data_IF_284527289499
#
_entry.id   IF_284527289499
#
_cell.length_a   1.000
_cell.length_b   1.000
_cell.length_c   1.000
_cell.angle_alpha   90.00
_cell.angle_beta   90.00
_cell.angle_gamma   90.00
#
_symmetry.space_group_name_H-M   'P 1'
#
loop_
_entity.id
_entity.type
_entity.pdbx_description
1 polymer ?
#
# COMPACT_ATOMS: atom_id res chain seq x y z
N UNK A 1 13.97 -55.55 4.06
CA UNK A 1 14.79 -55.12 4.42
C UNK A 1 15.49 -54.43 3.71
N UNK A 2 16.49 -55.37 2.81
CA UNK A 2 17.30 -54.60 1.82
C UNK A 2 16.49 -53.44 0.54
N UNK A 3 15.68 -54.00 0.56
CA UNK A 3 14.62 -52.92 -0.51
C UNK A 3 14.27 -51.63 -0.26
N UNK A 4 14.44 -51.64 1.49
CA UNK A 4 13.69 -50.14 2.02
C UNK A 4 14.91 -49.24 2.18
N UNK A 5 16.38 -49.81 2.13
CA UNK A 5 17.29 -49.30 2.69
C UNK A 5 18.12 -48.67 1.33
N UNK A 6 17.71 -49.32 0.29
CA UNK A 6 18.47 -48.60 -1.29
C UNK A 6 16.89 -47.76 -1.51
N UNK A 7 15.99 -47.28 -1.33
CA UNK A 7 14.87 -45.81 -1.52
C UNK A 7 15.14 -45.36 -0.54
N UNK A 8 15.49 -45.52 0.54
CA UNK A 8 15.99 -44.56 1.39
C UNK A 8 17.52 -43.81 0.76
N UNK A 9 18.39 -44.77 0.41
CA UNK A 9 19.97 -44.04 -0.31
C UNK A 9 19.39 -43.07 -1.58
N UNK A 10 18.43 -43.38 -2.09
CA UNK A 10 17.72 -43.09 -3.45
C UNK A 10 17.77 -41.64 -2.98
N UNK A 11 16.48 -41.44 -2.10
CA UNK A 11 16.10 -40.61 -1.95
C UNK A 11 16.58 -39.46 -0.75
N UNK A 12 18.06 -39.78 -0.02
CA UNK A 12 19.01 -38.66 0.55
C UNK A 12 19.97 -38.18 -0.64
N UNK A 13 20.38 -39.27 -1.97
CA UNK A 13 20.95 -38.60 -3.02
C UNK A 13 20.33 -37.46 -3.09
N UNK A 14 19.04 -37.72 -3.66
CA UNK A 14 18.17 -36.49 -4.56
C UNK A 14 18.11 -35.64 -3.85
N UNK A 15 17.73 -35.13 -2.31
CA UNK A 15 17.86 -33.97 -1.34
C UNK A 15 19.42 -33.52 -1.26
N UNK A 16 20.65 -34.31 -1.58
CA UNK A 16 21.61 -34.05 -1.54
C UNK A 16 22.40 -33.31 -2.82
N UNK A 17 21.65 -33.57 -4.22
CA UNK A 17 21.94 -33.41 -5.34
C UNK A 17 21.09 -31.52 -5.81
N UNK A 18 19.80 -31.60 -4.90
CA UNK A 18 18.77 -30.12 -4.73
C UNK A 18 19.71 -28.81 -3.72
N UNK A 19 20.63 -29.65 -3.08
CA UNK A 19 21.32 -28.76 -2.02
C UNK A 19 22.65 -28.14 -3.07
N UNK A 20 23.01 -28.97 -3.91
CA UNK A 20 24.43 -27.92 -4.42
C UNK A 20 24.33 -27.05 -5.83
N UNK A 21 22.86 -26.38 -6.50
CA UNK A 21 23.03 -25.46 -7.20
C UNK A 21 22.83 -24.34 -6.47
N UNK A 22 23.88 -24.02 -5.46
CA UNK A 22 24.19 -22.77 -5.38
C UNK A 22 24.30 -21.47 -6.26
N UNK A 23 23.65 -21.07 -7.21
CA UNK A 23 23.50 -20.06 -7.70
C UNK A 23 24.74 -19.24 -7.68
N UNK A 24 25.69 -18.92 -8.55
CA UNK A 24 26.98 -18.21 -8.95
C UNK A 24 26.64 -16.60 -8.00
N UNK A 25 24.98 -15.82 -7.66
CA UNK A 25 24.55 -14.95 -7.06
C UNK A 25 23.94 -14.89 -5.69
N UNK A 26 24.07 -16.00 -5.80
CA UNK A 26 23.22 -16.41 -4.23
C UNK A 26 23.87 -15.73 -3.09
N UNK A 27 25.60 -15.80 -3.06
CA UNK A 27 26.35 -15.04 -2.43
C UNK A 27 26.27 -13.87 -1.98
N UNK A 28 26.33 -12.85 -3.23
CA UNK A 28 25.69 -11.23 -3.41
C UNK A 28 24.26 -11.21 -2.78
N UNK A 29 23.35 -12.37 -3.29
CA UNK A 29 21.71 -11.99 -2.68
C UNK A 29 21.95 -11.60 -1.16
N UNK A 30 22.09 -12.20 -0.85
CA UNK A 30 22.12 -12.30 0.53
C UNK A 30 22.88 -10.71 1.61
N UNK A 31 24.13 -10.61 0.97
CA UNK A 31 24.67 -9.31 1.47
C UNK A 31 23.63 -8.19 0.78
N UNK A 32 23.55 -8.08 -0.86
CA UNK A 32 22.23 -7.27 -0.91
C UNK A 32 21.09 -7.12 0.00
N UNK A 33 20.43 -7.89 -0.04
CA UNK A 33 19.00 -8.26 0.96
C UNK A 33 19.60 -7.37 2.50
N UNK A 34 21.12 -7.93 2.92
CA UNK A 34 21.32 -6.86 4.08
C UNK A 34 21.23 -5.57 3.89
N UNK A 35 21.73 -5.08 2.92
CA UNK A 35 22.05 -3.46 2.14
C UNK A 35 21.00 -3.23 1.86
N UNK A 36 19.81 -3.24 1.71
CA UNK A 36 18.40 -3.14 1.15
C UNK A 36 17.63 -2.95 2.54
N UNK A 37 17.81 -3.84 3.25
CA UNK A 37 17.23 -3.68 4.84
C UNK A 37 17.68 -2.98 5.69
N UNK A 38 19.11 -2.61 5.24
CA UNK A 38 20.05 -1.38 5.86
C UNK A 38 19.27 0.67 5.82
N UNK A 39 18.89 0.12 4.43
CA UNK A 39 18.28 1.13 4.12
C UNK A 39 16.57 1.43 4.42
N UNK A 40 16.04 0.56 4.82
CA UNK A 40 14.47 0.61 4.74
C UNK A 40 13.93 1.95 5.62
N UNK A 41 13.37 2.29 5.06
CA UNK A 41 12.83 3.99 5.94
C UNK A 41 12.13 3.57 7.36
N UNK A 42 12.16 3.99 8.50
CA UNK A 42 10.82 4.69 9.04
C UNK A 42 10.18 5.07 9.00
N UNK A 43 8.65 4.66 9.37
CA UNK A 43 7.56 5.26 8.50
C UNK A 43 7.47 6.43 9.38
N UNK A 44 6.71 7.83 8.90
CA UNK A 44 6.50 8.68 9.51
C UNK A 44 4.82 8.60 9.54
N UNK A 45 4.12 8.76 11.08
CA UNK A 45 2.87 8.50 11.12
C UNK A 45 1.81 9.68 11.53
N UNK A 46 1.26 10.08 11.01
CA UNK A 46 -0.31 11.38 11.06
C UNK A 46 -1.27 10.77 11.34
N UNK A 47 -2.06 10.81 12.53
CA UNK A 47 -3.14 10.72 12.65
C UNK A 47 -4.52 11.52 11.55
N UNK A 48 -5.34 11.36 11.21
CA UNK A 48 -6.52 11.98 10.88
C UNK A 48 -8.04 11.60 11.20
N UNK A 49 -8.74 12.82 11.50
CA UNK A 49 -10.19 12.23 11.76
C UNK A 49 -11.38 12.47 10.19
N UNK A 50 -12.69 11.59 10.20
CA UNK A 50 -13.22 12.27 8.91
C UNK A 50 -13.50 13.90 9.35
N UNK A 51 -13.27 14.56 7.99
CA UNK A 51 -13.78 16.38 8.16
C UNK A 51 -15.36 16.27 8.00
N UNK A 52 -16.21 15.16 7.15
CA UNK A 52 -17.48 15.93 7.00
C UNK A 52 -18.26 14.87 6.44
N UNK A 53 -19.81 14.60 7.02
CA UNK A 53 -20.42 13.58 6.00
C UNK A 53 -20.59 14.23 4.54
N UNK A 54 -20.82 13.37 3.54
CA UNK A 54 -20.88 13.90 2.43
C UNK A 54 -22.41 12.74 1.97
N UNK A 55 -22.75 13.28 0.78
CA UNK A 55 -23.72 11.85 0.00
C UNK A 55 -22.45 11.60 -1.59
N UNK A 56 -22.84 11.00 -2.66
CA UNK A 56 -22.50 10.40 -3.61
C UNK A 56 -23.65 10.92 -4.17
N UNK A 57 -23.24 11.92 -5.32
CA UNK A 57 -24.73 12.19 -6.04
C UNK A 57 -23.68 12.79 -7.96
N UNK A 58 -24.55 11.88 -8.81
CA UNK A 58 -24.97 11.49 -9.91
C UNK A 58 -24.40 12.59 -10.58
N UNK A 59 -23.72 12.91 -11.35
CA UNK A 59 -23.07 14.29 -12.04
C UNK A 59 -21.87 13.67 -13.43
N UNK A 60 -22.61 14.02 -14.80
CA UNK A 60 -22.01 13.72 -16.08
C UNK A 60 -20.29 14.09 -16.10
N UNK A 61 -20.54 15.75 -15.31
CA UNK A 61 -19.39 16.16 -15.79
C UNK A 61 -17.97 16.12 -14.46
N UNK A 62 -18.55 15.37 -13.46
CA UNK A 62 -17.36 14.71 -13.14
C UNK A 62 -16.96 13.45 -13.55
N UNK A 63 -15.81 13.43 -12.92
CA UNK A 63 -14.90 11.74 -12.45
C UNK A 63 -15.49 10.92 -12.53
N UNK A 64 -15.53 9.56 -13.15
CA UNK A 64 -16.63 8.91 -13.78
C UNK A 64 -17.76 9.27 -13.51
N UNK A 65 -18.46 10.33 -13.55
CA UNK A 65 -20.40 10.71 -13.64
C UNK A 65 -20.31 10.53 -12.13
N UNK A 66 -19.68 10.94 -10.61
CA UNK A 66 -20.04 11.16 -9.37
C UNK A 66 -19.23 12.18 -8.92
N UNK A 67 -19.77 12.89 -8.12
CA UNK A 67 -19.21 13.47 -7.42
C UNK A 67 -19.92 13.78 -5.89
N UNK A 68 -19.11 14.04 -4.72
CA UNK A 68 -19.37 14.06 -3.09
C UNK A 68 -20.33 15.57 -3.12
N UNK A 69 -21.10 15.42 -2.37
CA UNK A 69 -21.78 16.75 -1.63
C UNK A 69 -22.02 16.46 -0.26
N UNK A 70 -21.21 17.85 0.79
CA UNK A 70 -21.50 17.90 1.70
C UNK A 70 -22.89 17.86 2.20
N UNK A 71 -23.23 16.84 3.32
CA UNK A 71 -24.55 16.80 3.70
C UNK A 71 -24.70 16.72 5.37
N UNK A 72 -23.72 17.06 5.98
CA UNK A 72 -23.62 17.01 7.66
C UNK A 72 -22.38 17.37 8.58
N UNK A 73 -22.56 17.84 9.90
CA UNK A 73 -21.17 17.02 10.42
C UNK A 73 -20.91 15.71 11.19
N UNK A 74 -19.63 15.37 11.21
CA UNK A 74 -18.98 13.76 11.66
C UNK A 74 -19.79 13.94 13.31
N UNK A 75 -20.29 14.42 14.02
CA UNK A 75 -20.38 14.98 15.05
C UNK A 75 -21.79 13.44 15.51
N UNK A 76 -22.55 13.69 14.82
CA UNK A 76 -23.45 12.75 15.04
C UNK A 76 -23.53 11.14 15.23
N UNK A 77 -22.10 10.80 13.92
CA UNK A 77 -22.17 9.54 14.40
C UNK A 77 -21.16 8.96 16.22
N UNK A 78 -20.56 10.10 16.58
CA UNK A 78 -20.31 10.02 18.59
C UNK A 78 -21.74 10.39 19.53
N UNK A 79 -22.79 11.05 18.75
CA UNK A 79 -24.11 11.53 19.72
C UNK A 79 -25.20 10.54 19.53
N UNK A 80 -25.57 10.03 18.14
CA UNK A 80 -26.72 9.35 17.89
C UNK A 80 -26.54 8.04 17.67
N UNK A 81 -27.17 7.12 17.47
CA UNK A 81 -27.51 5.80 17.01
C UNK A 81 -27.18 5.55 15.93
N UNK A 82 -26.10 4.51 15.65
CA UNK A 82 -25.61 4.12 13.88
C UNK A 82 -26.78 3.30 13.15
N UNK A 83 -27.95 2.75 13.81
CA UNK A 83 -28.96 2.60 13.25
C UNK A 83 -29.80 3.52 12.72
N UNK A 84 -29.62 4.56 12.79
CA UNK A 84 -30.50 6.05 12.20
C UNK A 84 -29.09 6.62 10.86
N UNK A 85 -28.30 5.79 10.93
CA UNK A 85 -26.93 6.57 10.02
C UNK A 85 -26.34 5.44 8.89
N UNK A 86 -27.21 4.56 8.73
CA UNK A 86 -26.43 3.17 7.89
C UNK A 86 -26.81 3.52 6.37
N UNK A 87 -25.19 3.52 6.18
CA UNK A 87 -24.46 3.89 4.13
C UNK A 87 -24.14 5.64 4.58
N UNK A 88 -24.55 5.38 5.77
CA UNK A 88 -23.19 6.93 5.66
C UNK A 88 -21.75 6.91 5.11
N UNK A 89 -21.18 7.83 4.47
CA UNK A 89 -20.21 7.95 3.74
C UNK A 89 -19.27 9.23 4.61
N UNK A 90 -17.85 8.71 4.71
CA UNK A 90 -17.52 10.10 5.80
C UNK A 90 -16.16 10.45 4.23
N UNK A 91 -16.25 11.78 4.57
CA UNK A 91 -14.55 12.34 3.93
C UNK A 91 -13.76 12.67 4.19
N UNK A 92 -12.52 12.08 4.52
CA UNK A 92 -11.10 12.54 5.12
C UNK A 92 -10.32 14.03 4.63
N UNK A 93 -10.55 13.86 3.36
CA UNK A 93 -9.95 15.56 2.84
C UNK A 93 -9.82 15.19 1.72
N UNK A 94 -8.60 14.15 2.00
CA UNK A 94 -7.78 13.65 1.34
C UNK A 94 -7.20 11.95 1.55
N UNK A 95 -6.63 11.73 0.25
CA UNK A 95 -6.50 10.45 0.37
C UNK A 95 -5.15 9.85 1.07
N UNK A 96 -5.15 8.92 2.13
CA UNK A 96 -4.65 8.48 2.70
C UNK A 96 -4.29 7.12 2.99
N UNK A 97 -3.10 6.21 3.40
CA UNK A 97 -2.37 5.32 2.99
C UNK A 97 -2.46 4.74 4.67
N UNK A 98 -2.90 3.82 5.11
CA UNK A 98 -2.25 3.36 6.75
C UNK A 98 -3.47 2.50 7.09
N UNK A 99 -3.46 2.77 8.49
CA UNK A 99 -5.19 1.91 9.32
C UNK A 99 -6.11 2.35 10.23
N UNK A 100 -7.02 2.11 9.79
CA UNK A 100 -8.26 2.33 10.47
C UNK A 100 -8.49 2.09 11.97
N UNK A 101 -8.81 2.64 13.09
CA UNK A 101 -9.35 2.99 14.18
C UNK A 101 -10.29 3.07 14.63
N UNK A 102 -11.44 2.38 15.53
CA UNK A 102 -12.27 3.43 16.04
C UNK A 102 -12.34 2.34 17.50
N UNK A 103 -13.47 3.06 17.92
CA UNK A 103 -14.03 2.69 19.14
C UNK A 103 -15.84 2.68 19.15
N UNK A 104 -16.45 1.72 19.53
CA UNK A 104 -17.68 1.82 20.28
C UNK A 104 -18.31 1.81 21.63
N UNK A 105 -19.42 2.82 21.54
CA UNK A 105 -19.95 2.63 22.76
C UNK A 105 -21.52 2.44 22.85
N UNK A 106 -22.13 1.84 23.49
CA UNK A 106 -23.69 1.84 23.59
C UNK A 106 -24.20 3.44 24.40
N UNK A 107 -24.99 3.80 23.69
CA UNK A 107 -25.60 5.54 24.37
C UNK A 107 -26.80 5.24 25.65
N UNK A 108 -26.54 6.04 26.64
CA UNK A 108 -27.33 5.76 27.53
C UNK A 108 -26.89 5.22 28.69
N UNK A 109 -27.15 4.37 29.72
CA UNK A 109 -26.11 4.29 31.16
C UNK A 109 -25.42 2.69 31.47
N UNK A 110 -25.83 2.07 30.04
CA UNK A 110 -25.92 0.74 29.99
C UNK A 110 -24.47 0.06 29.31
N UNK A 111 -23.91 -0.76 30.47
CA UNK A 111 -22.83 -2.03 29.83
C UNK A 111 -23.55 -2.89 29.60
N UNK A 112 -23.31 -3.64 28.00
CA UNK A 112 -23.91 -4.83 28.04
C UNK A 112 -22.54 -5.55 27.63
N UNK A 113 -22.60 -6.69 28.15
CA UNK A 113 -21.84 -7.33 27.90
C UNK A 113 -22.34 -8.54 26.63
N UNK A 114 -23.15 -8.57 26.35
CA UNK A 114 -23.64 -9.25 25.07
C UNK A 114 -24.72 -8.28 24.08
N UNK A 115 -23.59 -7.56 23.12
CA UNK A 115 -24.17 -6.12 22.79
C UNK A 115 -24.01 -6.47 20.86
N UNK A 116 -24.09 -7.43 20.56
CA UNK A 116 -23.46 -7.79 19.10
C UNK A 116 -24.04 -6.28 18.40
N UNK A 117 -23.18 -6.33 17.24
CA UNK A 117 -23.37 -5.01 16.02
C UNK A 117 -22.40 -6.07 14.77
N UNK A 118 -22.78 -5.71 13.88
CA UNK A 118 -21.97 -5.92 12.77
C UNK A 118 -22.17 -5.07 11.54
N UNK A 119 -20.94 -4.62 11.14
CA UNK A 119 -20.53 -3.65 10.65
C UNK A 119 -20.04 -3.77 9.20
N UNK A 120 -20.02 -3.01 8.09
CA UNK A 120 -19.61 -3.20 6.63
C UNK A 120 -18.92 -1.74 6.61
N UNK A 121 -17.74 -1.69 6.95
CA UNK A 121 -16.61 -1.10 5.93
C UNK A 121 -16.29 -0.97 4.72
N UNK A 122 -16.91 0.41 3.69
CA UNK A 122 -16.19 0.34 2.31
C UNK A 122 -15.44 1.54 2.41
N UNK A 123 -14.27 0.96 1.53
CA UNK A 123 -13.57 2.11 1.05
C UNK A 123 -12.84 2.54 0.28
N UNK A 124 -12.93 3.75 -0.41
CA UNK A 124 -12.69 4.28 -1.79
C UNK A 124 -12.23 5.15 -2.27
N UNK A 125 -11.16 5.33 -3.49
CA UNK A 125 -10.21 6.32 -3.38
C UNK A 125 -11.27 7.68 -4.19
N UNK A 126 -12.41 7.12 -4.77
CA UNK A 126 -13.33 8.38 -5.84
C UNK A 126 -14.80 7.64 -5.51
N UNK A 127 -15.58 8.87 -5.55
CA UNK A 127 -17.00 9.03 -5.70
C UNK A 127 -17.41 7.56 -6.52
N UNK A 128 -16.52 7.26 -7.74
CA UNK A 128 -17.41 6.34 -8.53
C UNK A 128 -17.53 4.76 -7.97
N UNK A 129 -16.47 4.68 -7.12
CA UNK A 129 -16.33 3.01 -6.41
C UNK A 129 -17.35 3.03 -5.69
N UNK A 130 -17.61 4.38 -4.72
CA UNK A 130 -18.85 3.67 -3.43
C UNK A 130 -19.74 3.34 -4.22
N UNK A 131 -20.26 3.82 -5.73
CA UNK A 131 -21.47 3.50 -6.68
C UNK A 131 -21.50 2.38 -7.38
N UNK A 132 -20.25 1.20 -7.32
CA UNK A 132 -20.06 0.22 -8.36
C UNK A 132 -20.53 -0.88 -7.42
N UNK A 133 -21.24 -1.85 -7.81
CA UNK A 133 -21.07 -2.93 -7.02
C UNK A 133 -20.08 -3.55 -6.50
N UNK A 134 -20.17 -4.28 -5.29
CA UNK A 134 -18.48 -5.39 -5.24
C UNK A 134 -18.88 -6.36 -5.25
N UNK A 135 -19.58 -6.95 -5.48
CA UNK A 135 -20.70 -8.04 -5.09
C UNK A 135 -21.60 -8.17 -6.11
N UNK A 136 -22.05 -8.97 -7.37
CA UNK A 136 -20.96 -8.91 -8.32
C UNK A 136 -19.86 -7.44 -9.01
N UNK A 137 -18.82 -7.92 -8.87
CA UNK A 137 -18.30 -6.63 -9.35
C UNK A 137 -17.99 -6.99 -10.87
N UNK A 138 -18.16 -5.68 -11.86
CA UNK A 138 -18.59 -5.88 -13.45
C UNK A 138 -16.91 -5.79 -13.67
N UNK A 139 -16.09 -4.73 -12.91
CA UNK A 139 -14.67 -4.94 -13.19
C UNK A 139 -13.72 -5.79 -13.92
N UNK A 140 -12.82 -5.68 -14.62
CA UNK A 140 -11.82 -6.74 -14.94
C UNK A 140 -11.08 -6.77 -13.79
N UNK A 141 -10.69 -6.23 -13.14
CA UNK A 141 -10.13 -6.87 -11.89
C UNK A 141 -10.38 -7.91 -11.01
N UNK A 142 -9.98 -8.89 -10.00
CA UNK A 142 -10.37 -9.75 -9.02
C UNK A 142 -11.42 -8.78 -7.68
N UNK A 143 -12.01 -9.25 -7.54
CA UNK A 143 -12.66 -8.58 -6.57
C UNK A 143 -12.14 -8.65 -5.24
N UNK A 144 -11.07 -9.45 -4.85
CA UNK A 144 -10.22 -9.96 -3.60
C UNK A 144 -9.40 -7.84 -3.53
N UNK A 145 -8.82 -7.65 -4.38
CA UNK A 145 -8.56 -6.17 -4.64
C UNK A 145 -9.37 -4.76 -3.87
N UNK A 146 -10.65 -4.92 -4.19
CA UNK A 146 -11.13 -4.36 -3.53
C UNK A 146 -11.84 -3.93 -1.92
N UNK A 147 -11.50 -3.08 -0.97
CA UNK A 147 -10.87 -2.65 0.12
C UNK A 147 -12.58 -2.48 0.89
N UNK A 148 -13.19 -3.67 1.15
CA UNK A 148 -14.40 -3.54 2.32
C UNK A 148 -14.23 -4.71 3.03
N UNK A 149 -14.32 -4.02 4.37
CA UNK A 149 -14.66 -5.14 5.61
C UNK A 149 -16.20 -5.25 6.03
N UNK A 150 -15.81 -6.19 7.03
CA UNK A 150 -17.31 -6.87 7.38
C UNK A 150 -16.92 -7.44 8.72
N UNK A 151 -17.17 -6.74 9.92
CA UNK A 151 -16.63 -7.27 10.95
C UNK A 151 -18.55 -7.19 12.34
N UNK A 152 -17.55 -8.31 13.03
CA UNK A 152 -18.99 -8.75 14.05
C UNK A 152 -18.45 -8.08 15.18
N UNK A 153 -18.94 -7.27 16.21
CA UNK A 153 -18.42 -6.93 17.84
C UNK A 153 -19.16 -7.50 18.51
N UNK A 154 -19.19 -8.30 19.66
CA UNK A 154 -19.53 -8.94 20.38
C UNK A 154 -20.33 -8.36 21.52
N UNK A 155 -19.22 -7.32 22.24
CA UNK A 155 -19.49 -6.53 23.27
C UNK A 155 -19.21 -5.15 23.18
N UNK A 156 -19.88 -4.24 23.44
CA UNK A 156 -19.38 -2.77 24.08
C UNK A 156 -19.87 -2.05 25.22
N UNK A 157 -18.58 -1.69 25.38
CA UNK A 157 -17.68 -0.52 24.75
C UNK A 157 -16.26 -1.31 23.99
N UNK A 158 -16.24 -1.25 23.42
CA UNK A 158 -14.78 -1.89 22.42
C UNK A 158 -13.96 -1.00 21.23
N UNK A 159 -12.36 -1.58 21.71
CA UNK A 159 -11.86 -1.03 20.49
C UNK A 159 -11.70 -1.86 19.40
N UNK A 160 -11.25 -1.59 18.36
CA UNK A 160 -11.28 -2.35 17.31
C UNK A 160 -10.18 -1.39 16.22
N UNK A 161 -10.02 -2.15 15.12
CA UNK A 161 -8.66 -1.50 14.00
C UNK A 161 -9.58 -2.98 13.04
N UNK A 162 -9.38 -2.18 12.01
CA UNK A 162 -8.94 -3.04 10.33
C UNK A 162 -8.00 -3.46 10.24
N UNK A 163 -7.39 -4.89 10.33
CA UNK A 163 -6.40 -6.06 10.48
C UNK A 163 -5.52 -5.85 9.12
N UNK A 164 -5.71 -4.79 8.11
CA UNK A 164 -4.45 -4.49 6.73
C UNK A 164 -4.49 -3.22 6.89
N UNK A 165 -3.23 -3.07 6.14
CA UNK A 165 -3.28 -1.55 5.13
C UNK A 165 -4.53 -1.22 4.58
N UNK A 166 -4.85 0.23 4.25
CA UNK A 166 -6.23 0.89 3.71
C UNK A 166 -5.33 2.00 2.73
N UNK A 167 -6.05 1.79 1.49
CA UNK A 167 -5.71 2.89 1.01
C UNK A 167 -7.10 4.22 0.19
N UNK A 168 -7.63 5.14 0.94
CA UNK A 168 -8.65 5.66 0.44
C UNK A 168 -8.35 7.05 1.13
N UNK A 169 -10.04 8.17 0.30
CA UNK A 169 -10.52 9.02 0.81
C UNK A 169 -11.50 9.05 1.89
N UNK A 170 -12.59 8.21 0.86
CA UNK A 170 -14.12 8.19 1.16
C UNK A 170 -14.56 6.64 1.81
N UNK A 171 -14.30 6.60 2.83
CA UNK A 171 -15.50 5.49 3.63
C UNK A 171 -17.17 5.31 4.00
N UNK A 172 -17.54 4.23 3.52
CA UNK A 172 -18.89 4.27 3.77
C UNK A 172 -18.77 3.09 5.07
N UNK A 173 -19.62 3.29 5.52
CA UNK A 173 -20.23 2.70 7.21
C UNK A 173 -22.18 2.31 6.68
N UNK A 174 -21.58 0.97 7.13
CA UNK A 174 -23.53 0.43 6.60
C UNK A 174 -23.27 -0.74 7.67
N UNK A 175 -24.60 -0.64 8.50
CA UNK A 175 -25.19 -1.18 9.79
C UNK A 175 -25.49 -2.63 9.46
N UNK A 176 -25.12 -3.49 9.16
CA UNK A 176 -25.81 -5.13 8.69
C UNK A 176 -26.64 -5.57 9.53
N UNK A 177 -26.52 -5.45 11.03
CA UNK A 177 -27.24 -5.82 11.66
C UNK A 177 -26.99 -5.43 13.13
N UNK A 178 -27.50 -5.00 14.45
CA UNK A 178 -27.13 -5.24 15.53
C UNK A 178 -28.54 -5.77 16.70
N UNK A 179 -28.00 -5.41 17.85
CA UNK A 179 -28.84 -5.88 19.23
C UNK A 179 -29.79 -4.55 19.52
N UNK A 180 -30.72 -4.75 20.49
CA UNK A 180 -31.53 -4.08 20.52
C UNK A 180 -30.86 -2.57 21.04
N UNK A 181 -30.19 -2.67 21.66
CA UNK A 181 -28.69 -1.13 22.38
C UNK A 181 -29.11 -0.24 21.40
N UNK A 182 -28.81 0.69 21.58
CA UNK A 182 -27.98 2.03 20.49
C UNK A 182 -26.85 2.09 20.84
N UNK A 183 -26.06 2.11 19.50
CA UNK A 183 -24.45 2.08 19.22
C UNK A 183 -24.13 3.76 18.86
N UNK A 184 -22.66 3.74 19.19
CA UNK A 184 -21.92 5.07 18.91
C UNK A 184 -21.20 5.18 18.33
N UNK A 185 -20.05 5.93 17.40
CA UNK A 185 -18.65 5.58 17.56
C UNK A 185 -18.46 6.57 19.11
N UNK A 186 -17.53 6.02 20.14
CA UNK A 186 -16.46 6.82 20.93
C UNK A 186 -15.35 7.64 19.91
N UNK A 187 -14.26 7.17 19.35
CA UNK A 187 -13.51 7.65 18.50
C UNK A 187 -13.16 7.24 17.48
N UNK A 188 -13.28 7.52 16.24
CA UNK A 188 -12.54 7.31 15.20
C UNK A 188 -11.38 7.57 14.44
N UNK A 189 -10.25 7.15 14.17
CA UNK A 189 -9.52 7.33 13.15
C UNK A 189 -8.71 6.93 12.51
N UNK A 190 -7.80 7.96 11.33
CA UNK A 190 -6.93 6.38 10.92
C UNK A 190 -5.45 7.12 10.89
N UNK A 191 -4.20 6.25 10.97
CA UNK A 191 -2.89 6.51 11.08
C UNK A 191 -2.25 6.39 9.67
N UNK A 192 -2.67 7.49 8.84
CA UNK A 192 -1.84 7.28 8.02
C UNK A 192 -0.33 7.40 7.94
N UNK A 193 0.68 6.59 6.83
CA UNK A 193 1.74 5.96 7.03
C UNK A 193 2.71 6.56 5.89
N UNK A 194 3.97 6.94 5.81
CA UNK A 194 4.93 7.04 4.07
C UNK A 194 6.12 6.89 4.46
N UNK A 195 7.20 6.74 3.93
CA UNK A 195 8.47 6.94 4.27
C UNK A 195 8.77 7.89 4.20
N UNK A 196 8.16 9.13 4.14
CA UNK A 196 8.52 10.76 3.86
C UNK A 196 7.12 11.60 4.59
N UNK A 197 7.70 12.97 4.79
CA UNK A 197 6.87 14.07 5.23
C UNK A 197 5.78 14.70 4.12
N UNK A 198 4.80 15.20 3.98
CA UNK A 198 4.33 15.92 3.43
C UNK A 198 5.52 16.93 2.96
N UNK A 199 6.33 17.06 1.81
CA UNK A 199 6.90 18.38 1.53
C UNK A 199 5.81 20.08 0.52
N UNK A 200 6.00 20.91 0.93
CA UNK A 200 5.28 22.14 0.13
C UNK A 200 6.72 22.62 -0.62
N UNK A 201 6.59 22.32 -1.80
CA UNK A 201 7.51 22.62 -2.84
C UNK A 201 6.96 24.43 -3.09
N UNK A 202 8.38 25.19 -3.11
CA UNK A 202 8.44 26.65 -3.39
C UNK A 202 7.97 27.01 -4.91
N UNK A 203 7.26 27.17 -5.45
CA UNK A 203 7.19 26.90 -7.15
C UNK A 203 7.11 28.95 -7.62
N UNK A 204 7.78 29.00 -6.65
CA UNK A 204 7.92 30.85 -6.88
C UNK A 204 7.57 31.31 -8.28
N UNK A 205 8.44 30.29 -9.22
CA UNK A 205 8.50 31.03 -10.31
C UNK A 205 7.70 30.59 -11.65
N UNK A 206 6.64 29.27 -10.98
CA UNK A 206 5.77 29.11 -11.63
C UNK A 206 4.08 29.87 -11.40
N UNK A 207 4.02 30.69 -12.75
CA UNK A 207 2.08 31.71 -12.03
C UNK A 207 1.12 30.79 -12.62
N UNK A 208 0.81 29.68 -12.81
CA UNK A 208 -0.11 29.31 -13.57
C UNK A 208 -0.63 28.27 -12.40
N UNK A 209 -2.09 28.27 -12.02
CA UNK A 209 -2.02 27.53 -11.11
C UNK A 209 -2.40 26.28 -10.86
N UNK A 210 -2.90 26.38 -12.08
CA UNK A 210 -3.20 24.34 -12.65
C UNK A 210 -1.43 23.89 -12.47
N UNK A 211 -0.88 24.57 -13.00
CA UNK A 211 0.50 23.77 -12.76
C UNK A 211 0.89 23.39 -11.40
N UNK A 212 0.57 24.40 -10.56
CA UNK A 212 0.64 24.63 -8.99
C UNK A 212 0.06 23.11 -9.01
N UNK A 213 -1.18 22.89 -9.17
CA UNK A 213 -2.15 21.98 -8.58
C UNK A 213 -1.86 20.58 -8.88
N UNK A 214 -1.39 20.79 -10.65
CA UNK A 214 -0.67 18.87 -10.96
C UNK A 214 0.75 18.94 -10.18
N UNK A 215 1.41 19.75 -9.69
CA UNK A 215 2.49 19.59 -9.11
C UNK A 215 2.12 19.03 -7.25
N UNK A 216 1.41 19.68 -7.37
CA UNK A 216 0.78 19.07 -5.74
C UNK A 216 0.47 17.50 -5.75
N UNK A 217 -0.66 17.50 -6.67
CA UNK A 217 -1.53 16.53 -6.93
C UNK A 217 -0.31 15.19 -7.03
N UNK A 218 0.56 15.44 -7.62
CA UNK A 218 2.02 14.83 -8.17
C UNK A 218 3.09 14.53 -6.82
N UNK A 219 3.66 15.55 -6.15
CA UNK A 219 4.18 15.36 -5.23
C UNK A 219 3.03 14.22 -4.42
N UNK A 220 2.02 14.47 -3.66
CA UNK A 220 1.06 13.90 -2.38
C UNK A 220 0.78 12.40 -3.42
N UNK A 221 0.85 11.93 -4.32
CA UNK A 221 0.88 10.69 -5.13
C UNK A 221 1.91 10.43 -5.03
N UNK A 222 2.96 10.84 -4.87
CA UNK A 222 4.54 9.79 -4.95
C UNK A 222 4.91 9.63 -3.29
N UNK A 223 4.34 10.87 -2.41
CA UNK A 223 4.35 10.51 -1.32
C UNK A 223 3.68 9.21 -0.62
N UNK A 224 2.21 9.13 -1.26
CA UNK A 224 1.67 7.79 -0.64
C UNK A 224 1.82 6.40 -1.16
N UNK A 225 2.71 6.74 -2.51
CA UNK A 225 3.53 4.99 -3.48
C UNK A 225 4.97 5.02 -2.74
N UNK A 226 5.45 6.33 -1.72
CA UNK A 226 6.87 5.51 -1.22
C UNK A 226 6.41 5.49 0.64
N UNK A 227 6.52 3.52 0.56
CA UNK A 227 6.50 3.17 1.98
C UNK A 227 8.04 2.31 1.83
N UNK A 228 7.42 1.29 2.19
CA UNK A 228 9.27 0.15 2.26
C UNK A 228 9.71 0.20 1.28
N UNK A 229 9.24 0.50 0.10
CA UNK A 229 9.41 0.34 -1.47
C UNK A 229 8.90 1.73 -1.29
N UNK A 230 9.36 1.88 -3.53
CA UNK A 230 8.08 2.49 -4.24
C UNK A 230 7.23 1.60 -4.60
N UNK A 231 5.74 2.08 -4.28
CA UNK A 231 4.77 0.66 -4.51
C UNK A 231 4.26 1.50 -5.93
N UNK A 232 3.53 0.38 -6.80
CA UNK A 232 3.08 0.57 -8.27
C UNK A 232 1.54 1.67 -7.66
N UNK A 233 0.82 1.10 -6.63
CA UNK A 233 -0.37 1.98 -6.35
C UNK A 233 -0.13 1.22 -4.59
N UNK A 234 -0.54 1.85 -3.66
CA UNK A 234 -0.86 1.72 -2.28
C UNK A 234 -2.00 0.68 -2.02
N UNK A 235 -2.94 1.31 -2.89
CA UNK A 235 -4.23 0.23 -2.74
C UNK A 235 -4.62 -1.52 -3.59
N UNK A 236 -3.41 -1.13 -4.49
CA UNK A 236 -2.57 -2.43 -5.48
C UNK A 236 -1.52 -1.82 -6.37
N UNK A 237 -0.55 -3.08 -6.49
CA UNK A 237 -0.65 -4.25 -6.10
C UNK A 237 0.54 -4.08 -4.87
N UNK A 238 1.02 -2.80 -4.51
CA UNK A 238 1.81 -2.47 -3.62
C UNK A 238 3.04 -3.20 -3.53
N UNK A 239 3.68 -3.22 -4.80
CA UNK A 239 4.70 -3.85 -5.17
C UNK A 239 5.50 -3.05 -5.82
N UNK A 240 7.06 -3.57 -5.71
CA UNK A 240 7.60 -2.57 -6.33
C UNK A 240 8.30 -3.73 -7.97
N UNK A 241 7.94 -2.48 -8.46
CA UNK A 241 7.92 -2.55 -9.86
C UNK A 241 9.12 -1.77 -10.68
N UNK A 242 10.16 -2.42 -11.65
CA UNK A 242 11.46 -1.42 -11.60
C UNK A 242 10.85 0.08 -12.40
N UNK A 243 10.00 -0.32 -13.51
CA UNK A 243 10.04 1.00 -14.22
C UNK A 243 9.30 2.20 -13.44
N UNK A 244 8.23 1.57 -12.56
CA UNK A 244 7.94 2.69 -10.62
C UNK A 244 8.94 2.93 -10.49
N UNK A 245 9.88 1.88 -9.95
CA UNK A 245 11.04 2.77 -9.17
C UNK A 245 11.53 3.65 -10.24
N UNK A 246 11.89 3.75 -11.19
CA UNK A 246 12.50 4.70 -12.12
C UNK A 246 11.82 5.80 -12.44
N UNK A 247 10.58 6.09 -12.17
CA UNK A 247 9.94 7.13 -12.07
C UNK A 247 9.47 7.75 -10.57
N UNK A 248 9.60 6.55 -10.30
CA UNK A 248 9.30 7.72 -8.63
C UNK A 248 10.42 8.16 -8.02
N UNK A 249 11.78 7.20 -8.41
CA UNK A 249 13.19 7.41 -7.79
C UNK A 249 13.44 9.08 -8.69
N UNK A 250 13.50 8.89 -9.67
CA UNK A 250 13.22 10.17 -10.35
C UNK A 250 12.29 11.69 -9.84
N UNK A 251 11.60 11.34 -9.20
CA UNK A 251 10.44 12.31 -9.09
C UNK A 251 11.10 12.88 -7.44
N UNK A 252 11.40 11.65 -6.74
CA UNK A 252 12.23 11.98 -5.09
C UNK A 252 12.93 12.66 -5.55
N UNK A 253 13.84 12.38 -6.63
CA UNK A 253 15.14 13.17 -6.81
C UNK A 253 15.34 14.76 -6.58
N UNK A 254 14.20 15.17 -7.24
CA UNK A 254 14.02 16.54 -7.09
C UNK A 254 12.88 16.68 -6.36
N UNK A 255 12.48 16.20 -5.55
CA UNK A 255 11.32 16.57 -4.33
C UNK A 255 12.11 16.28 -2.75
N UNK A 256 11.36 15.12 -2.17
CA UNK A 256 11.48 14.19 -1.11
C UNK A 256 12.61 14.11 -0.37
N UNK A 257 13.85 14.06 -1.60
CA UNK A 257 15.38 13.67 -1.55
C UNK A 257 15.69 12.04 -0.56
N UNK A 258 14.84 11.54 -0.23
CA UNK A 258 14.80 10.05 0.14
C UNK A 258 15.51 9.17 -0.70
N UNK A 259 16.92 9.02 -0.67
CA UNK A 259 17.76 8.51 -1.53
C UNK A 259 18.01 7.21 -1.31
N UNK A 260 18.07 7.28 0.66
CA UNK A 260 17.96 5.67 0.96
C UNK A 260 16.95 4.70 0.37
N UNK A 261 15.47 5.08 0.14
CA UNK A 261 14.34 4.67 -0.24
C UNK A 261 15.21 4.22 -1.89
N UNK A 262 15.53 5.17 -2.83
CA UNK A 262 15.76 4.47 -4.11
C UNK A 262 16.97 3.46 -3.91
N UNK A 263 18.27 3.59 -3.21
CA UNK A 263 19.02 2.32 -2.72
C UNK A 263 18.43 1.03 -2.43
N UNK A 264 17.40 0.95 -1.83
CA UNK A 264 16.89 -0.21 -1.11
C UNK A 264 15.97 -0.59 -1.85
N UNK A 265 15.62 -0.26 -3.03
CA UNK A 265 14.67 -1.00 -3.93
C UNK A 265 15.85 -1.02 -4.79
N UNK A 266 17.02 -0.44 -5.31
CA UNK A 266 17.94 -1.36 -6.18
C UNK A 266 18.61 -2.41 -5.57
N UNK A 267 18.82 -1.83 -4.49
CA UNK A 267 19.17 -3.68 -3.96
C UNK A 267 18.59 -4.78 -3.85
N UNK A 268 16.96 -4.64 -3.50
CA UNK A 268 15.87 -5.26 -3.25
C UNK A 268 15.83 -5.97 -4.59
N UNK A 269 15.83 -5.50 -5.94
CA UNK A 269 15.68 -5.94 -7.18
C UNK A 269 17.01 -6.89 -7.38
N UNK A 270 18.24 -6.61 -7.59
CA UNK A 270 19.28 -6.91 -7.49
C UNK A 270 19.32 -8.08 -6.65
N UNK A 271 19.05 -8.16 -5.38
CA UNK A 271 18.99 -9.62 -4.56
C UNK A 271 18.16 -10.84 -5.17
N UNK A 272 17.54 -10.23 -5.88
CA UNK A 272 16.18 -11.16 -6.52
C UNK A 272 15.99 -11.71 -7.41
N UNK A 273 17.55 -11.18 -8.16
CA UNK A 273 17.61 -11.83 -9.07
C UNK A 273 17.59 -13.01 -9.60
N UNK A 274 17.41 -13.89 -10.89
CA UNK A 274 17.59 -15.20 -10.74
C UNK A 274 19.41 -15.53 -11.22
N UNK A 275 19.23 -17.21 -11.15
CA UNK A 275 20.74 -17.64 -11.38
C UNK A 275 21.42 -17.64 -12.31
N UNK A 276 20.78 -16.78 -13.20
CA UNK A 276 21.75 -16.12 -14.18
C UNK A 276 22.05 -14.43 -14.21
N UNK A 277 21.20 -13.94 -12.97
CA UNK A 277 21.17 -12.75 -12.68
C UNK A 277 20.43 -11.36 -13.57
N UNK A 278 19.63 -12.20 -14.24
CA UNK A 278 18.48 -11.85 -15.05
C UNK A 278 16.89 -10.94 -14.22
N UNK A 279 16.99 -9.57 -14.01
CA UNK A 279 16.20 -8.95 -12.99
C UNK A 279 14.78 -9.56 -13.40
N UNK A 280 13.94 -9.68 -12.26
CA UNK A 280 12.21 -9.60 -12.57
C UNK A 280 11.47 -8.66 -12.88
N UNK A 281 10.74 -8.26 -13.33
CA UNK A 281 10.12 -6.85 -13.72
C UNK A 281 9.62 -6.49 -11.85
N UNK A 282 9.16 -7.38 -11.37
CA UNK A 282 8.49 -6.63 -10.10
C UNK A 282 8.78 -8.23 -8.87
N UNK A 283 9.16 -7.63 -7.52
CA UNK A 283 9.60 -8.45 -6.67
C UNK A 283 8.44 -7.73 -5.16
N UNK A 284 8.18 -9.06 -4.21
CA UNK A 284 7.62 -8.42 -3.07
C UNK A 284 8.26 -8.51 -2.39
N UNK A 285 7.98 -7.82 -0.51
CA UNK A 285 8.55 -8.06 0.27
C UNK A 285 8.01 -9.33 1.58
N UNK A 286 6.71 -9.04 1.44
CA UNK A 286 5.65 -9.97 2.27
C UNK A 286 5.68 -11.63 1.23
N UNK A 287 5.39 -12.61 2.31
CA UNK A 287 5.73 -12.70 3.24
C UNK A 287 6.97 -12.75 3.61
N UNK A 288 7.82 -13.03 3.06
CA UNK A 288 9.56 -12.86 2.94
C UNK A 288 10.10 -12.12 1.65
N UNK A 289 11.12 -11.28 1.43
CA UNK A 289 11.36 -10.77 0.22
C UNK A 289 11.64 -12.04 -1.17
N UNK A 290 10.67 -11.69 -2.25
CA UNK A 290 10.98 -12.53 -3.52
C UNK A 290 10.38 -12.41 -4.66
N UNK A 291 10.94 -12.69 -6.10
CA UNK A 291 10.43 -12.21 -6.78
C UNK A 291 9.07 -13.12 -7.58
N UNK A 292 8.47 -12.20 -8.40
CA UNK A 292 6.87 -12.71 -9.39
C UNK A 292 7.94 -13.64 -10.06
N UNK A 293 7.74 -15.23 -9.81
CA UNK A 293 8.87 -16.28 -10.87
C UNK A 293 7.95 -15.66 -11.94
N UNK A 294 9.35 -16.20 -13.30
CA UNK A 294 8.62 -16.32 -14.72
C UNK A 294 8.35 -14.74 -15.05
N UNK A 295 7.99 -13.73 -14.19
CA UNK A 295 7.82 -12.43 -15.22
C UNK A 295 9.21 -11.74 -15.41
N UNK A 296 9.51 -11.63 -16.72
CA UNK A 296 10.75 -10.86 -17.24
C UNK A 296 10.14 -9.91 -17.94
N UNK A 297 10.39 -8.57 -18.08
CA UNK A 297 10.57 -7.75 -19.00
C UNK A 297 11.64 -7.22 -19.59
N UNK A 298 12.47 -7.04 -20.97
CA UNK A 298 13.40 -6.52 -21.29
C UNK A 298 13.61 -5.04 -21.48
N UNK A 299 12.52 -4.65 -21.34
CA UNK A 299 12.55 -3.02 -21.54
C UNK A 299 12.35 -2.74 -19.59
N UNK A 300 11.82 -3.14 -18.91
CA UNK A 300 12.55 -2.78 -17.65
C UNK A 300 13.99 -3.48 -16.98
N UNK A 301 14.48 -4.88 -17.46
CA UNK A 301 15.37 -4.70 -17.60
C UNK A 301 16.34 -3.58 -17.76
N UNK A 302 16.51 -3.13 -19.01
CA UNK A 302 17.05 -1.87 -19.16
C UNK A 302 16.99 -0.81 -18.50
N UNK A 303 15.68 -0.47 -17.89
CA UNK A 303 15.40 0.96 -17.16
C UNK A 303 16.04 0.64 -15.63
N UNK A 304 16.19 -0.53 -15.28
CA UNK A 304 17.00 -0.77 -13.82
C UNK A 304 18.48 -0.03 -13.92
N UNK A 305 19.13 -0.52 -15.34
CA UNK A 305 20.22 0.33 -15.85
C UNK A 305 20.27 1.96 -15.75
N UNK A 306 19.42 2.20 -15.85
CA UNK A 306 18.94 4.02 -16.25
C UNK A 306 18.65 4.56 -14.63
N UNK A 307 17.79 3.83 -14.17
CA UNK A 307 17.37 4.16 -12.07
C UNK A 307 18.55 4.57 -12.04
N UNK A 308 19.49 2.98 -11.65
CA UNK A 308 21.22 3.70 -10.97
C UNK A 308 21.71 4.60 -11.73
N UNK A 309 21.79 5.11 -12.79
CA UNK A 309 22.46 5.82 -13.61
C UNK A 309 22.00 7.21 -13.04
N UNK A 310 20.48 7.47 -12.73
CA UNK A 310 20.33 8.88 -12.06
C UNK A 310 20.59 8.97 -11.00
N UNK A 311 20.38 7.75 -10.27
CA UNK A 311 21.04 7.67 -8.74
C UNK A 311 22.05 7.76 -8.42
N UNK A 312 23.02 7.38 -9.26
CA UNK A 312 24.38 7.68 -9.09
C UNK A 312 24.92 9.39 -9.31
N UNK A 313 24.01 9.65 -10.19
CA UNK A 313 24.18 11.39 -10.50
C UNK A 313 24.09 11.94 -9.78
N UNK A 314 22.73 11.78 -8.74
CA UNK A 314 21.93 12.45 -8.15
C UNK A 314 22.72 12.62 -6.24
N UNK A 315 23.19 11.27 -6.03
CA UNK A 315 23.68 10.90 -4.88
C UNK A 315 25.03 10.91 -4.75
N UNK A 316 25.92 10.50 -5.85
CA UNK A 316 27.26 10.45 -6.28
C UNK A 316 27.77 9.22 -5.36
N UNK A 317 27.31 8.33 -4.95
CA UNK A 317 27.20 7.19 -4.33
C UNK A 317 27.91 6.08 -5.20
N UNK A 318 29.50 6.29 -5.68
CA UNK A 318 29.94 5.52 -6.64
C UNK A 318 30.05 3.55 -6.15
N UNK A 319 29.93 3.36 -4.66
CA UNK A 319 30.07 2.54 -3.93
C UNK A 319 28.96 1.46 -4.23
N UNK A 320 27.77 1.66 -4.14
CA UNK A 320 26.52 1.22 -4.71
C UNK A 320 26.82 0.99 -6.30
N UNK A 321 26.89 2.00 -7.51
CA UNK A 321 26.99 1.86 -8.61
C UNK A 321 28.15 0.47 -8.37
N UNK A 322 29.10 0.67 -8.23
CA UNK A 322 30.25 -0.39 -9.10
C UNK A 322 29.61 -1.61 -7.90
N UNK A 323 29.15 -1.73 -7.03
CA UNK A 323 28.51 -3.26 -6.13
C UNK A 323 27.77 -3.78 -6.97
N UNK A 324 26.74 -2.96 -7.92
CA UNK A 324 25.20 -3.78 -8.28
C UNK A 324 25.96 -3.74 -10.20
N UNK A 325 27.16 -2.90 -10.03
CA UNK A 325 27.72 -3.34 -12.03
C UNK A 325 27.64 -4.95 -12.39
N UNK A 326 27.93 -5.92 -11.51
CA UNK A 326 27.48 -6.99 -12.22
C UNK A 326 25.93 -7.48 -13.14
N UNK A 327 24.93 -6.79 -12.00
CA UNK A 327 23.62 -6.85 -12.29
C UNK A 327 23.44 -6.21 -13.74
N UNK A 328 24.15 -5.19 -13.69
CA UNK A 328 23.50 -3.79 -14.93
C UNK A 328 24.39 -4.88 -16.35
N UNK A 329 25.58 -5.00 -16.09
CA UNK A 329 26.09 -6.11 -17.70
C UNK A 329 25.88 -7.26 -17.33
N UNK A 330 24.52 -7.57 -16.88
CA UNK A 330 23.89 -8.96 -17.56
C UNK A 330 22.36 -8.61 -17.86
N UNK A 331 22.19 -7.44 -17.25
CA UNK A 331 20.79 -6.90 -18.56
C UNK A 331 20.95 -6.41 -20.24
N UNK A 332 22.03 -6.06 -20.53
CA UNK A 332 22.96 -5.92 -21.75
C UNK A 332 23.01 -6.94 -22.47
#
# INVERSE_FOLDING_TARGET
MKKYLLILMGVLNVYSFVCFAQSKYYEHSNDWLKKSEACKPAFVYKKHSPLRIVKSVKDEKAYQGWRMEDVGNVDVLFNESLKKHSGIILDFGEHLTGTFNFSLKILGEHIASDAPIRLKFTFAEVPGELNTPFDPYPGGLSRAWLQDEIITLMTVPIEASIPRRLSFRYLKIDVLGASSFDFAFDKMSFTAQSAVEKIEMDLATTTDPLIRKINEVGLYTLKECMQTVYEDGPKRDRRLWIADLYLEALANAYSYKNHDLTKRCLYLLAALSNDEGLLHATVFEEPHPHPQYGQYCLDYALIYNVALLEYLKVTGDKETAEDLWPVVVRQI
#
